data_IF_235230801137
#
_entry.id   IF_235230801137
#
_cell.length_a   1.000
_cell.length_b   1.000
_cell.length_c   1.000
_cell.angle_alpha   90.00
_cell.angle_beta   90.00
_cell.angle_gamma   90.00
#
_symmetry.space_group_name_H-M   'P 1'
#
loop_
_entity.id
_entity.type
_entity.pdbx_description
1 polymer ?
#
# COMPACT_ATOMS: atom_id res chain seq x y z
N UNK A 1 -4.08 -1.79 28.90
CA UNK A 1 -5.34 -2.50 28.01
C UNK A 1 -5.06 -2.89 26.63
N UNK A 2 -5.86 -4.13 26.46
CA UNK A 2 -5.34 -4.82 24.85
C UNK A 2 -6.31 -4.22 23.85
N UNK A 3 -5.74 -4.17 22.73
CA UNK A 3 -6.25 -3.76 21.72
C UNK A 3 -7.66 -4.23 20.91
N UNK A 4 -8.54 -3.95 20.74
CA UNK A 4 -9.85 -4.03 20.10
C UNK A 4 -10.05 -3.76 18.26
N UNK A 5 -10.35 -4.83 17.11
CA UNK A 5 -10.61 -4.21 16.05
C UNK A 5 -12.11 -4.90 15.77
N UNK A 6 -12.25 -4.02 14.75
CA UNK A 6 -13.69 -4.75 14.15
C UNK A 6 -13.19 -5.31 12.76
N UNK A 7 -13.50 -6.95 13.40
CA UNK A 7 -13.19 -7.69 11.91
C UNK A 7 -14.60 -8.20 11.48
N UNK A 8 -14.05 -7.74 10.05
CA UNK A 8 -15.29 -7.88 8.45
C UNK A 8 -16.04 -9.40 9.06
N UNK A 9 -15.39 -10.47 9.26
CA UNK A 9 -15.57 -11.89 9.10
C UNK A 9 -16.65 -12.14 10.75
N UNK A 10 -16.90 -11.43 11.22
CA UNK A 10 -17.70 -11.27 12.72
C UNK A 10 -18.40 -10.12 13.06
N UNK A 11 -18.36 -9.14 11.65
CA UNK A 11 -19.49 -8.38 11.94
C UNK A 11 -19.30 -7.35 13.75
N UNK A 12 -18.54 -7.51 13.98
CA UNK A 12 -18.44 -7.22 15.62
C UNK A 12 -17.16 -6.65 15.96
N UNK A 13 -17.14 -5.76 16.92
CA UNK A 13 -15.68 -5.43 17.53
C UNK A 13 -14.91 -6.20 18.20
N UNK A 14 -13.81 -6.89 18.28
CA UNK A 14 -13.43 -8.21 19.04
C UNK A 14 -11.96 -8.07 19.61
N UNK A 15 -11.85 -8.68 20.72
CA UNK A 15 -10.08 -8.59 21.29
C UNK A 15 -9.14 -9.01 20.10
N UNK A 16 -8.09 -8.03 19.80
CA UNK A 16 -6.96 -8.80 19.22
C UNK A 16 -6.07 -9.63 20.02
N UNK A 17 -6.27 -10.65 19.16
CA UNK A 17 -4.38 -11.37 20.15
C UNK A 17 -4.15 -12.27 18.61
N UNK A 18 -2.60 -11.77 18.67
CA UNK A 18 -1.39 -11.88 17.37
C UNK A 18 -1.29 -13.32 17.36
N UNK A 19 -1.23 -13.94 16.72
CA UNK A 19 -0.92 -15.34 15.80
C UNK A 19 0.77 -15.69 16.83
N UNK A 20 1.72 -14.64 16.41
CA UNK A 20 2.71 -15.11 17.77
C UNK A 20 2.60 -13.93 18.88
N UNK A 21 2.89 -14.18 19.94
CA UNK A 21 2.88 -13.13 20.97
C UNK A 21 4.17 -12.14 20.53
N UNK A 22 3.50 -11.21 20.67
CA UNK A 22 4.48 -9.57 20.64
C UNK A 22 5.02 -9.52 19.03
N UNK A 23 4.02 -9.85 17.99
CA UNK A 23 4.62 -9.85 16.68
C UNK A 23 2.95 -9.61 16.01
N UNK A 24 2.84 -8.57 15.02
CA UNK A 24 1.83 -8.26 14.25
C UNK A 24 2.38 -8.64 13.04
N UNK A 25 1.58 -9.27 12.45
CA UNK A 25 1.53 -9.50 10.58
C UNK A 25 0.54 -8.87 9.77
N UNK A 26 0.79 -8.16 9.34
CA UNK A 26 -0.38 -7.37 8.89
C UNK A 26 0.15 -7.20 6.88
N UNK A 27 -1.26 -7.84 6.08
CA UNK A 27 -1.03 -7.71 4.68
C UNK A 27 -2.45 -6.84 4.16
N UNK A 28 -1.70 -5.97 3.57
CA UNK A 28 -2.71 -4.77 3.11
C UNK A 28 -3.03 -4.55 1.55
N UNK A 29 -4.33 -5.20 0.92
CA UNK A 29 -3.84 -4.98 -0.86
C UNK A 29 -3.57 -3.11 -1.18
N UNK A 30 -2.86 -3.60 -1.84
CA UNK A 30 -1.41 -2.59 -2.70
C UNK A 30 -2.41 -1.84 -3.80
N UNK A 31 -1.94 -1.08 -4.95
CA UNK A 31 -2.46 -0.28 -5.53
C UNK A 31 -2.31 -1.08 -7.23
N UNK A 32 -3.30 -0.74 -8.01
CA UNK A 32 -2.94 -1.02 -9.30
C UNK A 32 -2.30 0.46 -10.14
N UNK A 33 -0.85 0.18 -10.69
CA UNK A 33 0.14 1.26 -11.20
C UNK A 33 -0.50 1.73 -12.01
N UNK A 34 -1.92 1.89 -12.99
CA UNK A 34 -2.65 2.33 -13.49
C UNK A 34 -2.91 3.74 -13.97
N UNK A 35 -2.62 4.88 -13.05
CA UNK A 35 -3.05 5.94 -13.08
C UNK A 35 -2.54 6.76 -11.95
N UNK A 36 -2.42 7.55 -11.71
CA UNK A 36 -1.82 8.39 -10.53
C UNK A 36 -2.83 8.72 -9.22
N UNK A 37 -2.22 8.20 -7.68
CA UNK A 37 -3.08 8.06 -6.74
C UNK A 37 -3.80 9.28 -6.43
N UNK A 38 -5.27 9.01 -6.46
CA UNK A 38 -5.86 10.22 -5.60
C UNK A 38 -6.05 10.02 -3.87
N UNK A 39 -6.81 10.73 -3.53
CA UNK A 39 -6.92 10.77 -1.88
C UNK A 39 -7.57 9.26 -1.04
N UNK A 40 -8.58 9.14 -2.29
CA UNK A 40 -9.66 7.86 -1.74
C UNK A 40 -8.90 6.33 -2.31
N UNK A 41 -7.63 6.23 -3.06
CA UNK A 41 -7.02 5.32 -3.31
C UNK A 41 -5.58 5.62 -1.90
N UNK A 42 -5.37 6.61 -1.35
CA UNK A 42 -3.93 6.73 -0.51
C UNK A 42 -4.71 6.34 0.92
N UNK A 43 -6.31 6.86 1.38
CA UNK A 43 -6.46 6.57 2.42
C UNK A 43 -6.00 5.36 3.44
N UNK A 44 -6.26 4.13 2.45
CA UNK A 44 -5.68 3.31 2.97
C UNK A 44 -4.77 3.01 3.41
N UNK A 45 -3.44 3.59 2.89
CA UNK A 45 -2.09 3.46 3.20
C UNK A 45 -1.77 4.43 4.43
N UNK A 46 -2.56 5.80 4.95
CA UNK A 46 -2.36 6.29 5.86
C UNK A 46 -2.91 5.83 7.10
N UNK A 47 -4.28 4.93 6.79
CA UNK A 47 -4.91 4.20 7.76
C UNK A 47 -4.06 2.79 8.53
N UNK A 48 -3.23 1.92 7.77
CA UNK A 48 -2.68 1.12 7.84
C UNK A 48 -1.18 1.32 8.15
N UNK A 49 -0.56 2.77 8.14
CA UNK A 49 0.43 3.47 8.67
C UNK A 49 0.43 4.16 10.38
N UNK A 50 -1.22 4.49 10.36
CA UNK A 50 -1.73 4.61 11.83
C UNK A 50 -1.65 3.57 12.81
N UNK A 51 -2.14 2.14 12.05
CA UNK A 51 -2.20 1.23 12.96
C UNK A 51 -0.97 0.60 12.76
N UNK A 52 0.02 0.40 12.23
CA UNK A 52 1.29 -0.07 12.85
C UNK A 52 1.84 0.81 13.12
N UNK A 53 1.69 1.80 13.36
CA UNK A 53 2.32 2.90 14.58
C UNK A 53 1.84 3.06 15.95
N UNK A 54 0.83 2.42 16.43
CA UNK A 54 -0.10 2.13 17.69
C UNK A 54 0.39 0.78 17.75
N UNK A 55 0.59 -0.09 16.97
CA UNK A 55 1.38 -1.20 17.27
C UNK A 55 2.78 -1.22 17.84
N UNK A 56 3.49 -0.72 16.86
CA UNK A 56 4.58 -0.49 17.09
C UNK A 56 4.93 0.17 18.66
N UNK A 57 4.21 1.65 18.58
CA UNK A 57 4.25 2.05 20.43
C UNK A 57 3.65 1.28 21.40
N UNK A 58 2.75 0.25 20.61
CA UNK A 58 2.77 -0.64 22.20
C UNK A 58 3.25 -2.02 22.22
N UNK A 59 4.33 -1.83 21.70
CA UNK A 59 5.77 -2.86 22.04
C UNK A 59 5.49 -4.19 21.16
N UNK A 60 4.92 -4.04 20.01
CA UNK A 60 4.81 -5.46 19.16
C UNK A 60 5.87 -4.79 18.07
N UNK A 61 6.51 -5.98 17.59
CA UNK A 61 7.03 -6.24 16.15
C UNK A 61 6.70 -6.47 15.47
N UNK A 62 6.16 -5.26 14.73
CA UNK A 62 5.15 -5.16 13.44
C UNK A 62 5.95 -5.77 12.21
N UNK A 63 5.41 -6.20 10.90
CA UNK A 63 5.69 -6.67 9.93
C UNK A 63 4.32 -6.38 8.80
N UNK A 64 4.47 -5.50 8.18
CA UNK A 64 3.88 -5.32 7.12
C UNK A 64 3.85 -5.76 5.58
N UNK A 65 2.94 -6.45 4.86
CA UNK A 65 3.19 -6.57 3.59
C UNK A 65 2.32 -6.11 2.31
N UNK A 66 2.62 -5.26 1.48
CA UNK A 66 1.48 -4.45 0.89
C UNK A 66 2.02 -4.75 -0.77
N UNK A 67 1.14 -5.00 -1.45
CA UNK A 67 1.73 -5.21 -3.30
C UNK A 67 1.49 -4.63 -4.16
N UNK A 68 2.17 -4.43 -5.26
CA UNK A 68 1.77 -3.96 -6.10
C UNK A 68 1.26 -4.39 -7.33
N UNK A 69 0.18 -3.85 -7.49
CA UNK A 69 -0.62 -5.00 -9.43
C UNK A 69 -0.06 -4.21 -9.91
N UNK A 70 1.24 -4.15 -11.10
CA UNK A 70 2.02 -3.67 -11.82
C UNK A 70 1.53 -4.39 -13.06
N UNK A 71 0.20 -5.71 -13.35
CA UNK A 71 0.17 -6.20 -14.50
C UNK A 71 -1.34 -6.13 -14.30
N UNK A 72 -2.17 -5.34 -15.22
CA UNK A 72 -3.24 -5.67 -15.60
C UNK A 72 -3.85 -5.06 -16.81
N UNK A 73 -5.27 -5.39 -17.63
CA UNK A 73 -5.78 -4.75 -18.62
C UNK A 73 -5.68 -3.22 -18.43
N UNK A 74 -6.08 -2.83 -17.28
CA UNK A 74 -6.23 -1.30 -17.08
C UNK A 74 -4.92 -0.56 -17.59
N UNK A 75 -4.09 -1.53 -17.13
CA UNK A 75 -2.63 -0.66 -17.11
C UNK A 75 -2.12 -0.36 -18.86
N UNK A 76 -2.55 -1.48 -19.36
CA UNK A 76 -2.25 -1.39 -20.85
C UNK A 76 -3.31 -0.25 -21.73
N UNK A 77 -4.39 -0.62 -21.38
CA UNK A 77 -5.45 0.67 -21.51
C UNK A 77 -4.82 1.94 -21.73
N UNK A 78 -4.57 2.57 -20.49
CA UNK A 78 -3.91 3.30 -20.38
C UNK A 78 -2.19 3.45 -20.90
N UNK A 79 -1.52 2.68 -21.32
CA UNK A 79 -0.36 2.92 -21.62
C UNK A 79 -0.70 2.99 -23.27
N UNK A 80 -1.42 2.27 -24.04
CA UNK A 80 -1.88 2.51 -24.95
C UNK A 80 -2.60 4.45 -25.34
N UNK A 81 -3.41 4.45 -24.13
CA UNK A 81 -3.80 6.01 -24.31
C UNK A 81 -2.80 6.70 -24.04
N UNK A 82 -1.51 6.56 -23.56
CA UNK A 82 -0.59 7.21 -23.33
C UNK A 82 0.48 7.54 -24.51
N UNK A 83 0.69 5.90 -25.34
CA UNK A 83 1.57 5.64 -26.46
C UNK A 83 2.79 5.21 -25.92
N UNK A 84 2.72 4.80 -24.85
CA UNK A 84 3.96 4.19 -23.58
C UNK A 84 3.73 2.84 -23.77
N UNK A 85 5.04 2.04 -23.58
CA UNK A 85 4.86 0.78 -23.42
C UNK A 85 3.96 0.44 -21.41
N UNK A 86 3.24 -0.36 -21.78
CA UNK A 86 2.68 -0.93 -20.23
C UNK A 86 3.28 -0.91 -19.03
N UNK A 87 4.77 -1.32 -19.19
CA UNK A 87 5.82 -1.40 -18.09
C UNK A 87 6.25 -0.23 -18.00
N UNK A 88 6.40 0.70 -19.15
CA UNK A 88 7.14 2.11 -18.43
C UNK A 88 5.97 2.89 -17.56
N UNK A 89 4.24 2.88 -18.33
CA UNK A 89 3.72 3.65 -17.47
C UNK A 89 3.30 2.91 -15.85
N UNK A 90 3.20 1.67 -15.80
CA UNK A 90 3.59 1.07 -14.82
C UNK A 90 4.60 1.60 -13.74
N UNK A 91 5.84 1.10 -13.97
CA UNK A 91 6.84 2.09 -13.38
C UNK A 91 7.07 3.52 -13.32
N UNK A 92 6.25 4.04 -13.99
CA UNK A 92 6.44 5.37 -13.49
C UNK A 92 5.49 6.23 -12.76
N UNK A 93 3.88 5.31 -13.13
CA UNK A 93 3.02 5.18 -11.68
C UNK A 93 3.48 4.86 -10.24
N UNK A 94 4.19 3.84 -10.40
CA UNK A 94 4.59 3.01 -9.27
C UNK A 94 5.70 4.67 -8.19
N UNK A 95 6.15 4.81 -9.06
CA UNK A 95 7.18 5.75 -8.61
C UNK A 95 6.68 7.23 -8.24
N UNK A 96 5.66 7.76 -8.60
CA UNK A 96 4.59 8.34 -8.13
C UNK A 96 3.80 8.19 -7.14
N UNK A 97 3.63 6.78 -6.53
CA UNK A 97 2.86 6.01 -5.53
C UNK A 97 3.85 6.31 -4.71
N UNK A 98 4.71 6.11 -4.50
CA UNK A 98 5.72 6.21 -3.43
C UNK A 98 6.17 7.76 -3.03
N UNK A 99 6.17 8.76 -4.03
CA UNK A 99 6.42 9.97 -3.79
C UNK A 99 5.09 10.33 -3.04
N UNK A 100 3.97 10.22 -3.20
CA UNK A 100 2.61 10.28 -2.71
C UNK A 100 2.53 9.87 -1.26
N UNK A 101 3.17 8.69 -0.83
CA UNK A 101 3.36 8.07 0.63
C UNK A 101 4.20 8.55 1.19
N UNK A 102 5.08 9.08 0.69
CA UNK A 102 6.48 9.67 1.27
C UNK A 102 6.12 11.19 2.02
N UNK A 103 5.57 11.96 0.72
CA UNK A 103 4.39 13.05 1.19
C UNK A 103 3.70 12.95 2.53
N UNK A 104 2.98 12.04 2.83
CA UNK A 104 2.03 12.01 3.06
C UNK A 104 2.48 11.32 5.06
N UNK A 105 4.14 11.25 4.85
CA UNK A 105 4.90 10.69 5.50
C UNK A 105 4.70 9.02 6.23
N UNK A 106 4.03 8.40 5.63
CA UNK A 106 3.79 6.69 5.69
C UNK A 106 5.11 6.20 5.54
N UNK A 107 5.16 5.26 6.60
CA UNK A 107 6.47 4.19 6.45
C UNK A 107 6.29 3.02 5.33
N UNK A 108 7.37 3.15 4.28
CA UNK A 108 7.07 2.23 3.36
C UNK A 108 6.72 0.68 4.05
N UNK A 109 6.70 -0.05 3.59
CA UNK A 109 6.24 -1.63 4.13
C UNK A 109 7.01 -2.55 4.58
N UNK A 110 6.94 -3.25 5.51
CA UNK A 110 8.15 -3.78 5.30
C UNK A 110 8.99 -5.19 4.44
N UNK A 111 8.11 -5.23 3.35
CA UNK A 111 8.03 -5.45 2.07
C UNK A 111 6.89 -5.52 1.05
N UNK A 112 7.33 -4.96 0.07
CA UNK A 112 6.20 -4.34 -1.32
C UNK A 112 6.62 -5.39 -2.33
N UNK A 113 5.68 -6.39 -2.76
CA UNK A 113 5.77 -7.62 -3.91
C UNK A 113 4.97 -7.13 -4.67
N UNK A 114 6.01 -6.88 -6.12
CA UNK A 114 5.16 -6.80 -7.43
C UNK A 114 4.31 -8.23 -7.82
N UNK A 115 3.48 -8.10 -8.33
CA UNK A 115 2.66 -8.96 -9.23
C UNK A 115 3.80 -9.96 -10.06
N UNK A 116 4.36 -9.05 -11.08
CA UNK A 116 5.06 -9.56 -11.91
C UNK A 116 5.62 -10.44 -11.38
N UNK A 117 6.66 -10.04 -10.15
CA UNK A 117 7.66 -10.84 -9.33
C UNK A 117 7.27 -12.15 -9.01
N UNK A 118 5.83 -13.02 -9.13
CA UNK A 118 5.24 -13.84 -8.09
C UNK A 118 4.76 -14.64 -8.95
N UNK A 119 5.14 -14.83 -10.13
CA UNK A 119 4.23 -15.94 -11.25
C UNK A 119 3.94 -17.32 -10.55
N UNK A 120 5.32 -17.37 -10.25
CA UNK A 120 6.15 -18.89 -10.18
C UNK A 120 4.64 -19.10 -8.73
N UNK A 121 4.99 -18.56 -7.69
CA UNK A 121 4.20 -19.26 -6.94
C UNK A 121 2.16 -18.91 -7.11
N UNK A 122 2.16 -17.92 -8.03
CA UNK A 122 0.96 -17.68 -8.66
C UNK A 122 0.36 -19.34 -9.18
N UNK A 123 0.76 -19.87 -10.26
CA UNK A 123 0.90 -20.90 -11.23
C UNK A 123 0.87 -21.91 -9.61
N UNK A 124 1.69 -22.26 -8.80
CA UNK A 124 1.90 -23.08 -7.92
C UNK A 124 0.70 -23.26 -7.34
N UNK A 125 0.39 -22.18 -7.02
CA UNK A 125 -1.26 -22.24 -5.78
C UNK A 125 -2.41 -22.37 -6.92
N UNK A 126 -2.51 -22.07 -8.00
CA UNK A 126 -3.38 -22.90 -9.12
C UNK A 126 -3.34 -24.10 -9.42
N UNK A 127 -2.02 -24.45 -9.10
CA UNK A 127 -2.08 -26.23 -9.36
C UNK A 127 -2.48 -26.79 -8.12
N UNK A 128 -2.43 -26.25 -6.77
CA UNK A 128 -2.60 -26.96 -5.71
C UNK A 128 -3.82 -26.56 -5.62
N UNK A 129 -5.16 -25.85 -6.23
CA UNK A 129 -5.91 -25.06 -6.05
C UNK A 129 -7.19 -26.69 -6.97
N UNK A 130 -6.18 -26.68 -7.77
CA UNK A 130 -6.75 -27.91 -9.30
C UNK A 130 -6.83 -29.34 -8.39
N UNK A 131 -5.60 -29.73 -8.13
CA UNK A 131 -5.41 -30.71 -7.28
C UNK A 131 -5.94 -31.33 -6.16
N UNK A 132 -6.99 -30.28 -5.21
CA UNK A 132 -7.86 -30.21 -4.24
C UNK A 132 -9.15 -30.19 -4.71
N UNK A 133 -9.23 -30.23 -6.09
CA UNK A 133 -10.28 -30.01 -6.91
C UNK A 133 -11.34 -28.59 -6.84
N UNK A 134 -10.79 -27.50 -6.28
CA UNK A 134 -11.59 -26.14 -6.26
C UNK A 134 -10.89 -24.85 -7.69
N UNK A 135 -10.54 -25.94 -8.30
CA UNK A 135 -10.08 -25.27 -9.84
C UNK A 135 -10.14 -25.94 -11.08
N UNK A 136 -10.44 -25.84 -12.44
CA UNK A 136 -10.40 -26.50 -13.07
C UNK A 136 -9.48 -25.59 -14.42
N UNK A 137 -8.48 -26.05 -15.13
CA UNK A 137 -8.55 -25.69 -16.67
C UNK A 137 -9.80 -25.25 -17.95
N UNK A 138 -10.17 -24.13 -18.15
CA UNK A 138 -11.15 -24.20 -19.48
C UNK A 138 -11.11 -25.11 -20.41
N UNK A 139 -11.85 -25.69 -20.87
CA UNK A 139 -12.20 -26.85 -22.13
C UNK A 139 -12.19 -26.38 -23.24
N UNK A 140 -12.11 -25.01 -23.84
CA UNK A 140 -12.12 -24.50 -25.11
C UNK A 140 -10.76 -23.84 -25.61
N UNK A 141 -10.05 -24.82 -25.27
CA UNK A 141 -8.28 -24.04 -25.48
C UNK A 141 -7.84 -22.25 -25.73
N UNK A 142 -8.78 -21.61 -24.50
CA UNK A 142 -8.39 -20.73 -24.11
C UNK A 142 -7.09 -20.52 -23.26
N UNK A 143 -6.90 -21.46 -22.20
CA UNK A 143 -5.74 -21.66 -21.95
C UNK A 143 -6.12 -20.95 -20.10
N UNK A 144 -7.02 -20.66 -20.02
CA UNK A 144 -8.09 -20.01 -18.69
C UNK A 144 -7.80 -21.19 -17.84
N UNK A 145 -7.40 -20.24 -16.32
CA UNK A 145 -7.88 -21.45 -15.35
C UNK A 145 -8.78 -20.84 -14.35
N UNK A 146 -10.07 -21.22 -13.87
CA UNK A 146 -11.15 -21.05 -12.98
C UNK A 146 -11.06 -21.51 -11.88
N UNK A 147 -11.22 -20.87 -10.75
CA UNK A 147 -11.76 -20.71 -9.30
C UNK A 147 -13.36 -21.74 -9.85
N UNK A 148 -13.58 -22.69 -8.97
CA UNK A 148 -14.88 -23.31 -9.47
C UNK A 148 -15.64 -23.12 -7.93
N UNK A 149 -16.51 -22.03 -7.70
CA UNK A 149 -17.38 -21.35 -6.86
C UNK A 149 -18.12 -22.24 -5.71
N UNK A 150 -18.67 -23.35 -6.49
CA UNK A 150 -19.55 -23.80 -5.87
C UNK A 150 -18.84 -25.17 -4.97
N UNK A 151 -17.48 -25.46 -5.36
CA UNK A 151 -16.76 -26.35 -4.71
C UNK A 151 -16.13 -25.83 -3.29
N UNK A 152 -16.40 -24.58 -2.93
CA UNK A 152 -15.72 -24.09 -1.66
C UNK A 152 -17.25 -23.49 -1.20
N UNK A 153 -18.02 -24.49 -0.38
CA UNK A 153 -19.37 -24.19 0.70
C UNK A 153 -19.58 -22.72 0.99
N UNK A 154 -17.88 -22.13 1.87
CA UNK A 154 -17.82 -21.00 2.63
C UNK A 154 -17.84 -19.78 1.78
N UNK A 155 -18.15 -19.89 0.49
CA UNK A 155 -18.24 -18.97 -0.57
C UNK A 155 -18.85 -17.60 -0.19
N UNK A 156 -18.48 -16.46 0.27
CA UNK A 156 -19.50 -15.35 0.32
C UNK A 156 -19.49 -14.94 2.41
N UNK A 157 -19.05 -15.66 2.78
CA UNK A 157 -18.74 -15.79 4.27
C UNK A 157 -18.00 -14.46 5.03
N UNK A 158 -17.25 -13.73 4.33
CA UNK A 158 -16.25 -12.23 4.23
C UNK A 158 -17.38 -11.09 4.56
N UNK A 159 -18.17 -11.15 3.11
CA UNK A 159 -19.18 -10.29 2.62
C UNK A 159 -20.34 -9.76 3.31
N UNK A 160 -20.65 -11.05 3.62
CA UNK A 160 -22.21 -11.65 4.19
C UNK A 160 -23.17 -11.96 3.22
N UNK A 161 -22.27 -12.00 1.70
CA UNK A 161 -23.45 -12.17 0.51
C UNK A 161 -23.49 -14.18 0.26
N UNK A 162 -24.94 -14.02 0.23
CA UNK A 162 -25.26 -15.54 -1.05
C UNK A 162 -24.62 -15.81 -2.25
N UNK A 163 -24.11 -16.69 -2.46
CA UNK A 163 -23.62 -16.90 -3.78
C UNK A 163 -24.71 -16.86 -4.84
N UNK A 164 -26.06 -17.22 -4.32
CA UNK A 164 -27.13 -17.15 -5.26
C UNK A 164 -27.45 -15.88 -5.53
N UNK A 165 -27.42 -14.86 -4.75
CA UNK A 165 -28.12 -13.65 -4.27
C UNK A 165 -26.88 -12.39 -5.54
N UNK A 166 -25.48 -13.01 -5.89
CA UNK A 166 -24.67 -12.48 -6.57
C UNK A 166 -24.74 -12.08 -8.07
N UNK A 167 -24.84 -10.80 -8.28
CA UNK A 167 -25.09 -10.49 -9.58
C UNK A 167 -24.01 -11.05 -10.26
N UNK A 168 -23.95 -11.40 -11.98
CA UNK A 168 -22.65 -11.75 -12.76
C UNK A 168 -21.64 -10.51 -13.19
N UNK A 169 -20.36 -10.69 -12.83
CA UNK A 169 -19.25 -9.99 -13.14
C UNK A 169 -19.64 -9.30 -15.02
N UNK A 170 -20.55 -8.70 -15.09
CA UNK A 170 -20.07 -8.40 -16.65
C UNK A 170 -19.32 -8.01 -17.21
N UNK A 171 -18.36 -7.83 -16.46
CA UNK A 171 -16.88 -7.61 -17.23
C UNK A 171 -16.21 -8.66 -17.64
N UNK A 172 -16.90 -9.92 -17.15
CA UNK A 172 -16.09 -11.11 -17.43
C UNK A 172 -16.86 -11.56 -18.77
N UNK A 173 -15.68 -11.83 -19.64
CA UNK A 173 -16.39 -12.48 -21.25
C UNK A 173 -17.04 -14.16 -21.11
N UNK A 174 -17.13 -14.12 -19.80
CA UNK A 174 -17.81 -15.54 -19.85
C UNK A 174 -17.12 -16.80 -20.25
N UNK A 175 -16.14 -16.73 -20.96
CA UNK A 175 -15.21 -17.80 -22.15
C UNK A 175 -14.84 -18.62 -21.08
N UNK A 176 -14.96 -19.86 -21.67
CA UNK A 176 -14.93 -21.34 -20.74
C UNK A 176 -14.96 -21.38 -19.50
N UNK A 177 -16.31 -20.69 -18.81
CA UNK A 177 -16.36 -21.02 -17.02
C UNK A 177 -17.81 -22.14 -17.45
N UNK A 178 -17.81 -22.99 -16.37
CA UNK A 178 -18.53 -23.98 -16.14
C UNK A 178 -19.91 -22.92 -15.10
N UNK A 179 -19.62 -22.18 -14.55
CA UNK A 179 -20.41 -20.85 -13.59
C UNK A 179 -20.46 -19.54 -13.62
N UNK A 180 -21.21 -19.11 -14.01
CA UNK A 180 -20.80 -17.68 -14.30
C UNK A 180 -20.35 -16.55 -13.08
N UNK A 181 -20.67 -17.29 -12.02
CA UNK A 181 -19.40 -16.80 -10.64
C UNK A 181 -18.08 -17.24 -10.19
N UNK A 182 -17.76 -18.50 -11.32
CA UNK A 182 -16.58 -18.40 -11.47
C UNK A 182 -15.64 -17.58 -11.89
N UNK A 183 -13.95 -17.34 -11.13
CA UNK A 183 -13.36 -16.11 -11.39
C UNK A 183 -11.78 -17.34 -11.49
N UNK A 184 -11.23 -16.46 -12.60
CA UNK A 184 -9.92 -16.79 -13.01
C UNK A 184 -8.80 -16.78 -12.10
N UNK A 185 -8.21 -17.46 -12.33
CA UNK A 185 -7.08 -17.77 -11.69
C UNK A 185 -5.77 -17.18 -12.55
N UNK A 186 -6.06 -17.79 -13.63
CA UNK A 186 -5.38 -17.29 -14.73
C UNK A 186 -5.68 -17.05 -15.99
N UNK A 187 -5.33 -16.48 -16.72
CA UNK A 187 -5.99 -15.47 -17.86
C UNK A 187 -4.94 -15.95 -19.16
N UNK A 188 -5.61 -16.87 -20.04
CA UNK A 188 -4.72 -17.21 -21.32
C UNK A 188 -4.80 -15.85 -22.15
N UNK A 189 -4.06 -15.91 -22.61
CA UNK A 189 -3.32 -14.92 -23.74
C UNK A 189 -4.44 -14.73 -24.67
N UNK A 190 -4.56 -13.39 -25.03
CA UNK A 190 -5.79 -12.85 -25.56
C UNK A 190 -5.05 -11.92 -27.03
N UNK A 191 -5.69 -12.63 -28.23
CA UNK A 191 -4.98 -11.50 -29.53
C UNK A 191 -5.17 -9.88 -29.22
N UNK A 192 -3.71 -9.34 -29.62
CA UNK A 192 -3.73 -7.74 -29.28
C UNK A 192 -3.14 -7.29 -27.77
N UNK A 193 -2.97 -8.48 -27.42
CA UNK A 193 -2.42 -8.46 -25.67
C UNK A 193 -0.94 -8.34 -26.08
N UNK A 194 -0.41 -7.29 -25.21
CA UNK A 194 1.39 -7.20 -25.59
C UNK A 194 2.03 -8.56 -24.86
N UNK A 195 2.70 -9.18 -25.74
CA UNK A 195 3.47 -10.38 -25.57
C UNK A 195 4.49 -10.43 -24.47
N UNK A 196 4.72 -9.11 -24.20
CA UNK A 196 5.76 -8.92 -23.01
C UNK A 196 5.02 -9.10 -21.55
N UNK A 197 3.43 -8.76 -21.70
CA UNK A 197 2.21 -9.39 -20.68
C UNK A 197 2.03 -10.66 -20.55
N UNK A 198 2.59 -11.55 -20.57
CA UNK A 198 2.40 -13.05 -20.28
C UNK A 198 3.56 -13.82 -20.05
N UNK A 199 2.99 -15.04 -19.77
CA UNK A 199 4.14 -15.86 -19.10
C UNK A 199 4.12 -17.26 -19.67
N UNK A 200 5.26 -18.14 -19.58
CA UNK A 200 4.43 -19.92 -19.82
C UNK A 200 4.03 -19.86 -18.63
N UNK A 201 2.92 -20.84 -19.17
CA UNK A 201 2.76 -21.64 -17.97
C UNK A 201 1.45 -23.17 -18.17
N UNK A 202 1.77 -24.25 -17.99
CA UNK A 202 1.45 -25.47 -17.98
C UNK A 202 -0.14 -25.23 -18.96
N UNK A 203 -0.89 -24.41 -18.65
CA UNK A 203 -2.20 -24.47 -19.40
C UNK A 203 -1.69 -23.55 -20.57
N UNK A 204 -0.43 -22.99 -20.94
CA UNK A 204 0.11 -22.07 -22.18
C UNK A 204 -0.09 -20.77 -21.80
N UNK A 205 0.53 -19.87 -22.45
CA UNK A 205 0.94 -18.60 -22.22
C UNK A 205 0.07 -17.75 -21.73
N UNK A 206 0.13 -16.69 -20.89
CA UNK A 206 -1.00 -16.09 -20.06
C UNK A 206 -0.83 -15.82 -18.81
N UNK A 207 -1.56 -14.38 -17.70
CA UNK A 207 -0.96 -13.97 -17.23
C UNK A 207 -1.99 -14.56 -15.67
N UNK A 208 -1.42 -13.55 -14.61
CA UNK A 208 -2.23 -14.47 -13.37
C UNK A 208 -3.70 -13.22 -13.25
N UNK A 209 -4.73 -13.56 -12.34
CA UNK A 209 -6.24 -13.26 -12.08
C UNK A 209 -5.76 -12.49 -11.31
N UNK A 210 -6.46 -11.03 -10.98
CA UNK A 210 -6.14 -9.76 -9.98
C UNK A 210 -6.10 -10.81 -8.30
N UNK A 211 -6.96 -11.21 -7.97
CA UNK A 211 -7.62 -11.97 -6.85
C UNK A 211 -6.30 -13.38 -6.12
N UNK A 212 -5.90 -14.02 -7.34
CA UNK A 212 -4.56 -15.14 -7.45
C UNK A 212 -3.02 -14.52 -6.62
N UNK A 213 -2.91 -13.14 -7.03
CA UNK A 213 -1.98 -12.00 -6.51
C UNK A 213 -1.72 -12.05 -5.29
N UNK A 214 -2.79 -11.76 -4.46
CA UNK A 214 -2.49 -11.14 -3.35
C UNK A 214 -2.67 -12.70 -2.30
N UNK A 215 -3.23 -13.72 -2.98
CA UNK A 215 -3.07 -15.05 -2.06
C UNK A 215 -1.64 -15.56 -1.83
N UNK A 216 -1.08 -15.48 -3.41
CA UNK A 216 0.35 -16.28 -3.17
C UNK A 216 1.34 -15.12 -2.70
N UNK A 217 1.19 -13.91 -3.01
CA UNK A 217 2.22 -13.06 -2.17
C UNK A 217 2.65 -12.92 -0.93
N UNK A 218 0.77 -13.20 -0.04
CA UNK A 218 0.86 -12.72 1.28
C UNK A 218 1.20 -14.07 1.70
N UNK A 219 1.00 -15.09 1.11
CA UNK A 219 1.05 -16.57 1.85
C UNK A 219 3.31 -16.91 1.56
N UNK A 220 3.49 -16.11 0.76
CA UNK A 220 5.10 -16.19 0.54
C UNK A 220 5.60 -15.53 1.93
N UNK A 221 5.27 -14.58 1.74
CA UNK A 221 5.69 -13.24 3.00
C UNK A 221 5.25 -13.43 4.65
N UNK A 222 4.07 -13.76 4.86
CA UNK A 222 3.31 -13.94 6.15
C UNK A 222 3.38 -15.19 6.55
N UNK A 223 3.03 -16.41 5.85
CA UNK A 223 3.42 -17.96 6.13
C UNK A 223 1.03 -18.35 5.81
N UNK A 224 1.24 -19.10 6.24
CA UNK A 224 0.04 -20.33 5.71
C UNK A 224 -1.08 -19.61 6.57
N UNK A 225 -1.19 -18.81 7.60
CA UNK A 225 -1.91 -17.72 8.49
C UNK A 225 -1.12 -16.64 8.83
N UNK A 226 -1.61 -15.37 9.02
CA UNK A 226 -1.32 -14.29 9.40
C UNK A 226 -2.53 -12.94 10.10
N UNK A 227 -2.06 -12.52 11.34
CA UNK A 227 -2.85 -11.52 11.93
C UNK A 227 -4.04 -10.59 11.02
N UNK A 228 -3.46 -9.91 10.31
CA UNK A 228 -4.54 -8.75 9.44
C UNK A 228 -4.39 -8.67 8.42
N UNK A 229 -5.52 -9.19 7.49
CA UNK A 229 -5.57 -8.77 6.25
C UNK A 229 -6.66 -7.47 5.73
N UNK A 230 -6.30 -6.51 5.24
CA UNK A 230 -7.38 -5.32 4.87
C UNK A 230 -6.95 -4.14 3.86
N UNK A 231 -7.63 -3.39 3.83
CA UNK A 231 -7.81 -3.00 1.96
C UNK A 231 -8.96 -2.02 2.22
N UNK A 232 -9.68 -1.18 1.19
CA UNK A 232 -10.81 -0.24 1.00
C UNK A 232 -11.80 -1.58 0.95
N UNK A 233 -13.05 -0.51 1.28
CA UNK A 233 -14.49 -1.21 1.51
C UNK A 233 -14.69 -2.13 -0.09
N UNK A 234 -14.36 -1.34 -0.77
CA UNK A 234 -14.29 -2.13 -2.29
C UNK A 234 -13.79 -3.18 -2.77
N UNK A 235 -12.80 -3.63 -1.70
CA UNK A 235 -12.00 -5.03 -2.43
C UNK A 235 -12.36 -5.96 -0.94
N UNK A 236 -13.59 -5.52 -0.04
CA UNK A 236 -14.27 -6.83 0.74
C UNK A 236 -15.15 -7.43 -0.76
N UNK A 237 -15.41 -7.01 -1.68
CA UNK A 237 -16.14 -8.19 -2.75
C UNK A 237 -15.87 -7.41 -3.84
N UNK A 238 -15.51 -8.24 -4.95
CA UNK A 238 -15.30 -9.92 -4.95
C UNK A 238 -13.76 -10.10 -4.45
N UNK A 239 -13.02 -9.13 -4.01
CA UNK A 239 -11.26 -9.33 -4.26
C UNK A 239 -11.12 -10.29 -3.09
N UNK A 240 -11.63 -9.59 -2.14
CA UNK A 240 -10.83 -10.25 -0.68
C UNK A 240 -11.54 -12.03 -0.40
N UNK A 241 -12.70 -11.87 -0.53
CA UNK A 241 -14.30 -12.89 -0.88
C UNK A 241 -13.09 -14.12 -1.58
N UNK A 242 -12.76 -14.12 -3.19
CA UNK A 242 -11.67 -14.50 -3.88
C UNK A 242 -10.45 -15.06 -3.11
N UNK A 243 -9.82 -14.02 -2.86
CA UNK A 243 -8.45 -14.48 -1.97
C UNK A 243 -8.70 -15.65 -0.66
N UNK A 244 -9.71 -15.25 0.36
CA UNK A 244 -10.16 -16.14 0.91
C UNK A 244 -10.76 -17.24 0.85
N UNK A 245 -11.59 -17.42 -0.54
CA UNK A 245 -11.82 -18.80 -1.00
C UNK A 245 -10.62 -19.32 -1.28
N UNK A 246 -9.62 -19.08 -1.70
CA UNK A 246 -8.60 -19.19 -2.62
C UNK A 246 -7.64 -19.58 -1.51
N UNK A 247 -7.11 -19.33 -0.69
CA UNK A 247 -6.41 -19.47 0.15
C UNK A 247 -6.63 -20.55 1.19
N UNK A 248 -7.83 -20.47 1.83
CA UNK A 248 -8.27 -21.69 2.65
C UNK A 248 -9.03 -22.90 2.25
N UNK A 249 -9.33 -23.09 0.50
CA UNK A 249 -9.36 -23.74 -0.04
C UNK A 249 -8.32 -24.70 -0.94
N UNK A 250 -7.38 -23.81 -0.79
CA UNK A 250 -5.91 -24.52 -1.13
C UNK A 250 -5.37 -25.26 0.72
N UNK A 251 -6.08 -25.06 1.40
CA UNK A 251 -5.75 -25.72 2.97
C UNK A 251 -5.41 -24.91 3.69
N UNK A 252 -5.06 -23.18 3.42
CA UNK A 252 -4.40 -22.59 4.52
C UNK A 252 -5.14 -21.84 5.19
N UNK A 253 -4.65 -21.27 6.51
CA UNK A 253 -5.79 -20.59 7.58
C UNK A 253 -5.70 -18.85 7.05
N UNK A 254 -5.28 -18.69 6.66
CA UNK A 254 -5.36 -17.30 5.64
C UNK A 254 -5.17 -16.30 7.13
N UNK A 255 -5.93 -15.17 6.98
CA UNK A 255 -5.81 -13.53 7.67
C UNK A 255 -6.88 -14.44 8.67
N UNK A 256 -6.74 -13.93 10.38
CA UNK A 256 -6.99 -13.58 11.40
C UNK A 256 -8.31 -12.72 11.43
N UNK A 257 -8.11 -11.50 10.92
CA UNK A 257 -8.93 -10.47 11.21
C UNK A 257 -8.86 -9.68 9.77
N UNK A 258 -10.05 -9.06 9.68
CA UNK A 258 -10.17 -8.39 8.09
C UNK A 258 -10.63 -7.00 8.39
N UNK A 259 -9.52 -6.04 8.24
CA UNK A 259 -10.06 -4.32 8.32
C UNK A 259 -10.24 -3.68 7.29
N UNK A 260 -11.30 -2.94 7.02
CA UNK A 260 -11.78 -2.71 5.94
C UNK A 260 -12.03 -0.47 6.07
N UNK A 261 -10.98 -0.31 5.25
CA UNK A 261 -11.35 1.58 5.34
C UNK A 261 -12.50 1.75 4.54
N UNK A 262 -13.68 3.00 5.25
CA UNK A 262 -14.40 3.32 4.28
C UNK A 262 -14.14 4.41 3.39
N UNK A 263 -14.90 5.17 2.56
CA UNK A 263 -14.52 5.74 0.77
C UNK A 263 -14.27 7.05 1.28
N UNK A 264 -13.34 7.71 0.42
CA UNK A 264 -13.60 9.27 0.55
C UNK A 264 -14.49 9.69 -0.83
N UNK A 265 -15.29 10.26 -0.50
CA UNK A 265 -17.03 10.81 -1.61
C UNK A 265 -16.52 12.04 -1.97
N UNK A 266 -17.39 12.61 -3.05
CA UNK A 266 -17.02 13.72 -3.16
C UNK A 266 -18.31 14.58 -3.90
N UNK A 267 -19.04 15.53 -3.44
CA UNK A 267 -20.32 15.60 -3.95
C UNK A 267 -21.44 14.57 -3.56
N UNK A 268 -21.12 13.63 -2.74
CA UNK A 268 -22.26 12.44 -2.54
C UNK A 268 -21.27 10.77 -3.23
N UNK A 269 -20.92 11.25 -4.63
CA UNK A 269 -20.75 9.83 -4.96
C UNK A 269 -19.27 9.50 -4.25
N UNK A 270 -18.76 8.00 -5.16
CA UNK A 270 -17.41 7.97 -4.75
C UNK A 270 -16.74 8.19 -5.65
N UNK A 271 -15.39 8.83 -4.70
CA UNK A 271 -14.05 9.48 -5.44
C UNK A 271 -13.40 8.32 -6.59
N UNK A 272 -13.97 8.92 -7.97
CA UNK A 272 -13.72 8.17 -9.15
C UNK A 272 -12.92 9.02 -10.30
N UNK A 273 -12.23 8.18 -11.06
CA UNK A 273 -11.22 8.83 -12.40
C UNK A 273 -11.86 9.95 -13.01
N UNK A 274 -13.12 10.32 -13.32
CA UNK A 274 -14.05 10.89 -13.58
C UNK A 274 -14.09 12.35 -13.49
N UNK A 275 -13.22 12.83 -12.11
CA UNK A 275 -13.54 13.55 -11.25
C UNK A 275 -12.95 14.84 -11.15
N UNK A 276 -11.74 14.34 -12.27
CA UNK A 276 -10.24 15.31 -12.66
C UNK A 276 -9.25 15.46 -11.30
N UNK A 277 -8.06 16.31 -11.81
CA UNK A 277 -6.92 16.30 -11.43
C UNK A 277 -7.06 16.69 -9.80
N UNK A 278 -8.19 17.55 -9.52
CA UNK A 278 -7.99 18.23 -8.08
C UNK A 278 -7.83 17.19 -6.48
N UNK A 279 -7.99 15.91 -6.88
CA UNK A 279 -7.71 14.81 -6.30
C UNK A 279 -6.80 14.34 -6.14
N UNK A 280 -5.74 14.05 -7.09
CA UNK A 280 -4.47 13.65 -6.92
C UNK A 280 -3.57 14.22 -5.37
N UNK A 281 -2.59 13.49 -4.90
CA UNK A 281 -2.31 13.22 -4.01
C UNK A 281 -1.37 14.36 -4.27
N UNK A 282 -0.33 14.65 -5.20
CA UNK A 282 0.75 15.45 -5.46
C UNK A 282 0.21 16.29 -5.95
N UNK A 283 -0.76 16.24 -6.91
CA UNK A 283 -1.47 17.77 -6.74
C UNK A 283 -2.24 18.70 -5.76
N UNK A 284 -2.13 17.68 -4.75
CA UNK A 284 -3.10 18.18 -3.39
C UNK A 284 -2.21 19.22 -2.55
N UNK A 285 -0.88 18.23 -2.52
CA UNK A 285 0.08 19.07 -1.96
C UNK A 285 0.94 20.03 -1.88
N UNK A 286 0.84 20.52 -3.29
CA UNK A 286 1.14 21.71 -3.64
C UNK A 286 0.12 23.11 -3.06
N UNK A 287 -0.87 22.64 -2.92
CA UNK A 287 -2.00 23.55 -2.21
C UNK A 287 -2.02 23.41 -1.04
N UNK A 288 -2.23 22.17 -0.24
CA UNK A 288 -2.10 22.14 1.06
C UNK A 288 -0.88 21.58 1.37
N UNK A 289 -0.40 21.70 2.98
CA UNK A 289 0.42 20.96 3.56
C UNK A 289 0.26 19.42 3.57
N UNK A 290 1.20 18.72 3.52
CA UNK A 290 0.77 16.99 3.37
C UNK A 290 0.74 16.67 4.83
N UNK A 291 1.41 17.52 5.95
CA UNK A 291 0.75 16.73 7.25
C UNK A 291 -0.93 17.52 7.05
N UNK A 292 -1.31 18.43 6.52
CA UNK A 292 -2.98 18.69 7.10
C UNK A 292 -3.67 17.68 6.00
N UNK A 293 -3.46 17.17 4.67
CA UNK A 293 -3.98 15.98 4.10
C UNK A 293 -4.06 14.80 5.03
N UNK A 294 -2.79 14.20 5.79
CA UNK A 294 -2.66 13.59 6.47
C UNK A 294 -3.49 13.19 7.70
N UNK A 295 -3.59 14.63 7.91
CA UNK A 295 -4.51 14.79 9.32
C UNK A 295 -6.18 14.74 8.95
N UNK A 296 -6.28 15.15 7.80
CA UNK A 296 -7.73 14.97 6.88
C UNK A 296 -8.12 13.41 7.15
N UNK A 297 -6.83 12.92 6.24
CA UNK A 297 -7.24 11.29 5.66
C UNK A 297 -7.21 10.18 7.21
N UNK A 298 -6.91 10.77 8.55
CA UNK A 298 -7.03 10.20 9.62
C UNK A 298 -7.25 10.37 10.85
N UNK A 299 -7.74 11.88 10.87
CA UNK A 299 -9.04 11.65 11.98
C UNK A 299 -10.15 11.68 12.11
N UNK A 300 -10.84 11.30 10.86
CA UNK A 300 -12.10 10.67 10.92
C UNK A 300 -11.86 8.85 10.92
N UNK A 301 -12.72 8.42 11.36
CA UNK A 301 -12.92 6.99 11.72
C UNK A 301 -12.46 6.08 10.70
N UNK A 302 -11.66 5.53 10.57
CA UNK A 302 -11.21 4.70 9.41
C UNK A 302 -12.31 3.69 8.53
N UNK A 303 -13.54 3.23 9.34
CA UNK A 303 -14.64 3.00 8.72
C UNK A 303 -16.07 3.91 8.64
N UNK A 304 -15.73 5.11 8.66
CA UNK A 304 -16.26 6.18 8.37
C UNK A 304 -15.89 6.57 7.10
N UNK A 305 -17.40 6.88 6.43
CA UNK A 305 -16.78 7.88 4.52
C UNK A 305 -16.45 8.98 5.23
N UNK A 306 -15.20 9.63 4.57
CA UNK A 306 -14.35 10.93 4.31
C UNK A 306 -15.40 11.75 3.13
N UNK A 307 -15.96 13.24 3.11
CA UNK A 307 -16.66 14.16 2.28
C UNK A 307 -15.12 14.96 1.94
N UNK A 308 -14.43 14.51 0.36
CA UNK A 308 -13.83 15.76 0.01
C UNK A 308 -14.51 17.31 -0.25
N UNK A 309 -13.79 18.22 0.17
CA UNK A 309 -13.73 19.57 -0.24
C UNK A 309 -12.68 20.21 0.26
N UNK A 310 -12.20 21.27 -0.76
CA UNK A 310 -11.02 22.34 -0.22
C UNK A 310 -11.23 22.97 0.89
N UNK A 311 -12.57 23.00 1.71
CA UNK A 311 -12.75 23.33 2.86
C UNK A 311 -12.42 22.53 3.86
N UNK A 312 -12.99 21.19 3.55
CA UNK A 312 -12.57 20.54 4.59
C UNK A 312 -10.82 20.09 4.76
N UNK A 313 -10.29 20.02 3.27
CA UNK A 313 -8.26 20.57 3.89
C UNK A 313 -8.36 21.83 4.45
N UNK A 314 -9.15 22.76 4.35
CA UNK A 314 -8.49 24.35 4.69
C UNK A 314 -8.47 24.03 6.57
N UNK A 315 -9.98 23.55 6.44
CA UNK A 315 -9.80 22.99 8.27
C UNK A 315 -8.74 22.17 8.86
N UNK A 316 -9.00 20.93 8.49
CA UNK A 316 -7.35 20.15 8.71
C UNK A 316 -5.99 21.02 8.24
N UNK A 317 -6.16 21.65 7.68
CA UNK A 317 -4.94 22.78 8.00
C UNK A 317 -4.55 24.00 8.93
N UNK A 318 -6.00 24.61 9.31
CA UNK A 318 -6.25 25.38 10.54
C UNK A 318 -5.81 24.57 11.79
N UNK A 319 -6.34 23.40 12.14
CA UNK A 319 -6.08 22.53 12.81
C UNK A 319 -4.63 22.02 12.98
N UNK A 320 -4.01 22.20 11.85
CA UNK A 320 -2.61 21.47 12.07
C UNK A 320 -1.61 22.43 12.69
N UNK A 321 -2.72 24.37 12.05
CA UNK A 321 -1.75 25.33 12.80
C UNK A 321 -1.89 25.43 14.11
N UNK A 322 -3.12 24.98 15.17
CA UNK A 322 -3.04 25.52 16.37
C UNK A 322 -2.55 24.27 16.76
N UNK A 323 -1.94 22.91 16.32
CA UNK A 323 -1.28 21.57 17.06
C UNK A 323 0.34 22.27 17.14
N UNK A 324 0.28 22.72 15.39
CA UNK A 324 1.96 23.76 15.71
C UNK A 324 2.40 24.71 16.26
N UNK A 325 1.35 25.46 16.51
CA UNK A 325 1.25 26.52 17.85
C UNK A 325 1.26 26.14 19.19
N UNK A 326 0.83 25.43 19.47
CA UNK A 326 0.79 24.72 20.90
C UNK A 326 2.13 24.00 21.16
N UNK A 327 2.59 23.51 19.90
CA UNK A 327 3.69 22.81 20.62
C UNK A 327 4.97 23.70 20.29
N UNK A 328 5.09 25.09 19.82
CA UNK A 328 6.03 25.78 19.82
C UNK A 328 5.87 26.64 20.81
N UNK A 329 4.95 27.32 21.56
CA UNK A 329 4.68 27.52 23.00
C UNK A 329 5.14 26.76 23.86
N UNK A 330 5.26 25.14 23.93
CA UNK A 330 5.44 24.31 24.65
C UNK A 330 7.13 24.18 25.25
N UNK A 331 7.94 24.55 23.62
CA UNK A 331 9.39 24.49 23.33
C UNK A 331 9.27 22.89 23.05
N UNK A 332 8.41 22.32 22.68
CA UNK A 332 8.52 21.15 22.02
C UNK A 332 9.31 21.09 20.62
N UNK A 333 10.40 20.01 20.62
CA UNK A 333 11.12 20.68 19.69
C UNK A 333 12.06 18.58 19.51
N UNK A 334 11.76 18.27 18.10
CA UNK A 334 12.22 17.06 17.57
C UNK A 334 11.68 16.00 17.70
N UNK A 335 11.58 14.53 16.98
CA UNK A 335 10.95 13.34 17.57
C UNK A 335 10.52 13.15 19.28
N UNK A 336 9.79 13.28 19.87
CA UNK A 336 9.51 12.89 21.00
C UNK A 336 9.55 11.16 21.14
N UNK A 337 10.35 10.39 21.41
CA UNK A 337 9.81 8.95 22.00
C UNK A 337 9.18 8.92 23.46
N UNK A 338 7.77 8.48 23.02
CA UNK A 338 6.97 8.06 24.29
C UNK A 338 6.50 6.64 24.33
N UNK A 339 6.10 6.34 25.40
CA UNK A 339 5.45 5.37 25.75
C UNK A 339 4.39 5.14 25.90
N UNK A 340 3.39 4.32 25.50
CA UNK A 340 2.29 4.73 25.45
C UNK A 340 1.51 4.61 26.91
N UNK A 341 2.61 4.30 28.00
CA UNK A 341 2.01 4.69 29.36
C UNK A 341 2.18 5.79 29.64
N UNK A 342 2.64 6.99 28.83
CA UNK A 342 2.86 8.48 28.75
C UNK A 342 1.61 9.30 28.17
N UNK A 343 0.91 8.36 27.59
CA UNK A 343 -0.43 9.45 26.77
C UNK A 343 -1.35 9.23 28.14
N UNK A 344 -2.11 10.50 27.79
CA UNK A 344 -3.69 9.79 28.44
C UNK A 344 -4.25 8.78 28.44
N UNK A 345 -4.60 8.21 29.56
CA UNK A 345 -5.59 7.17 29.37
C UNK A 345 -6.62 7.13 28.69
N UNK A 346 -7.03 8.37 28.63
CA UNK A 346 -8.35 8.40 27.23
C UNK A 346 -7.95 8.19 26.08
N UNK A 347 -6.77 8.75 25.41
CA UNK A 347 -6.26 8.79 24.76
C UNK A 347 -6.08 7.13 23.81
N UNK A 348 -5.01 6.72 25.32
CA UNK A 348 -5.20 4.95 24.71
C UNK A 348 -6.50 4.24 24.60
N UNK A 349 -7.02 4.34 25.59
CA UNK A 349 -8.74 3.55 25.37
C UNK A 349 -8.99 4.26 23.58
N UNK A 350 -9.38 5.28 23.69
CA UNK A 350 -9.43 5.69 22.36
C UNK A 350 -8.81 4.79 21.27
N UNK A 351 -7.47 5.01 21.10
CA UNK A 351 -6.88 4.23 20.44
C UNK A 351 -7.00 2.16 20.34
N UNK A 352 -7.16 1.98 21.58
CA UNK A 352 -7.29 0.64 21.69
C UNK A 352 -8.82 0.48 21.13
N UNK A 353 -10.00 1.03 21.04
CA UNK A 353 -10.59 0.71 20.65
C UNK A 353 -10.89 0.81 19.24
N UNK A 354 -10.95 -0.22 18.30
CA UNK A 354 -11.11 -0.26 16.97
C UNK A 354 -10.52 0.63 16.33
N UNK A 355 -8.94 1.05 16.87
CA UNK A 355 -8.06 2.72 16.22
C UNK A 355 -9.09 3.60 16.18
N UNK A 356 -9.75 4.35 16.99
CA UNK A 356 -10.80 5.34 17.37
C UNK A 356 -10.39 6.46 17.20
N UNK A 357 -9.56 7.26 16.37
CA UNK A 357 -9.03 8.46 15.87
C UNK A 357 -9.55 9.15 16.24
N UNK A 358 -11.38 9.45 15.83
CA UNK A 358 -11.95 10.89 16.02
C UNK A 358 -11.40 10.96 17.75
N UNK A 359 -11.97 10.10 18.98
CA UNK A 359 -11.58 9.86 20.21
C UNK A 359 -10.25 10.41 20.79
N UNK A 360 -9.40 9.69 19.92
CA UNK A 360 -7.68 10.21 20.16
C UNK A 360 -7.56 11.79 20.13
N UNK A 361 -8.16 12.13 18.63
CA UNK A 361 -8.36 13.63 18.71
C UNK A 361 -8.71 14.63 19.42
N UNK A 362 -9.90 14.27 20.22
CA UNK A 362 -10.60 14.56 21.14
C UNK A 362 -9.88 15.06 22.23
N UNK A 363 -9.41 13.94 23.08
CA UNK A 363 -8.32 14.54 23.67
C UNK A 363 -6.77 15.09 23.54
N UNK A 364 -6.51 14.90 22.28
CA UNK A 364 -5.57 15.85 22.00
C UNK A 364 -6.14 17.22 21.83
N UNK A 365 -7.35 17.50 21.57
CA UNK A 365 -7.64 19.39 21.54
C UNK A 365 -7.67 19.85 22.95
N UNK A 366 -8.22 18.63 23.91
CA UNK A 366 -8.76 19.11 25.42
C UNK A 366 -7.15 19.11 26.23
N UNK A 367 -5.86 18.72 25.80
CA UNK A 367 -4.59 18.54 26.01
C UNK A 367 -3.99 19.75 25.96
N UNK A 368 -4.06 20.76 24.46
CA UNK A 368 -3.60 21.62 23.97
C UNK A 368 -4.47 22.82 24.41
N UNK A 369 -5.30 22.69 24.57
CA UNK A 369 -6.65 23.77 25.55
C UNK A 369 -5.97 23.65 26.67
N UNK A 370 -5.52 22.86 27.48
CA UNK A 370 -5.88 22.92 29.15
C UNK A 370 -3.93 23.46 29.17
N UNK A 371 -3.19 22.72 28.37
CA UNK A 371 -1.92 23.03 28.21
C UNK A 371 -1.55 24.97 27.44
N UNK A 372 -2.28 25.55 26.99
CA UNK A 372 -1.99 26.52 26.59
C UNK A 372 -2.78 27.33 27.62
N UNK A 373 -3.86 27.00 28.72
CA UNK A 373 -3.98 27.71 29.89
C UNK A 373 -2.69 27.91 31.11
N UNK A 374 -2.50 26.37 31.15
CA UNK A 374 -0.84 26.51 31.89
C UNK A 374 0.12 27.31 31.58
N UNK A 375 0.30 27.61 30.12
CA UNK A 375 1.15 28.29 29.77
C UNK A 375 1.01 29.98 30.13
N UNK A 376 -0.17 30.46 29.69
CA UNK A 376 -1.11 31.39 30.04
C UNK A 376 -0.52 32.18 31.52
N UNK A 377 -0.65 30.89 32.69
CA UNK A 377 -0.81 31.30 33.88
C UNK A 377 0.56 31.39 34.71
N UNK A 378 1.56 31.20 33.38
CA UNK A 378 2.63 31.54 33.68
C UNK A 378 3.43 30.49 34.58
N UNK A 379 2.64 28.84 34.53
CA UNK A 379 2.63 27.73 35.54
C UNK A 379 3.73 27.05 34.01
N UNK A 380 5.22 27.23 33.77
CA UNK A 380 5.78 26.84 33.25
C UNK A 380 6.59 25.38 33.88
N UNK A 381 5.56 24.65 34.38
CA UNK A 381 5.45 23.63 35.18
C UNK A 381 6.14 22.70 34.37
N UNK A 382 6.98 22.39 34.50
CA UNK A 382 8.02 20.89 34.10
C UNK A 382 7.38 20.13 33.63
N UNK A 383 7.43 19.80 32.15
CA UNK A 383 7.14 18.30 31.63
C UNK A 383 7.23 17.10 32.04
N UNK A 384 6.56 16.83 32.89
CA UNK A 384 6.77 15.66 34.12
C UNK A 384 6.86 14.80 33.23
N UNK A 385 8.50 14.25 33.37
CA UNK A 385 9.15 13.39 32.65
C UNK A 385 9.20 12.29 33.88
N UNK A 386 8.04 11.61 34.13
CA UNK A 386 8.03 10.35 34.95
C UNK A 386 8.92 9.24 34.35
N UNK A 387 10.34 9.99 34.99
CA UNK A 387 11.35 8.59 34.62
C UNK A 387 11.15 8.03 35.50
N UNK A 388 10.71 6.46 35.07
CA UNK A 388 11.00 5.73 35.50
C UNK A 388 12.63 5.07 36.21
N UNK A 389 12.92 5.07 37.17
CA UNK A 389 14.68 5.32 37.57
C UNK A 389 15.03 3.92 36.91
N UNK A 390 15.98 4.13 36.02
CA UNK A 390 17.47 3.55 35.55
C UNK A 390 18.91 3.83 36.32
N UNK A 391 18.67 3.24 37.81
CA UNK A 391 19.96 3.26 38.62
C UNK A 391 20.79 3.24 37.64
N UNK A 392 21.96 4.88 37.97
CA UNK A 392 23.07 4.46 37.61
C UNK A 392 24.18 3.75 38.41
N UNK A 393 24.59 2.59 37.05
CA UNK A 393 25.95 2.19 37.72
C UNK A 393 26.74 2.74 37.82
N UNK A 394 27.64 2.86 38.55
CA UNK A 394 28.55 3.33 39.26
C UNK A 394 29.98 2.51 38.82
N UNK A 395 30.65 3.18 38.16
CA UNK A 395 32.10 2.93 37.94
C UNK A 395 32.53 2.39 39.36
N UNK A 396 33.37 1.66 39.60
CA UNK A 396 34.34 1.58 40.17
C UNK A 396 35.67 0.74 39.86
N UNK A 397 37.02 1.50 40.11
CA UNK A 397 37.99 1.11 39.51
C UNK A 397 38.60 -0.31 40.59
N UNK A 398 39.41 -1.27 39.65
CA UNK A 398 40.72 -2.00 40.57
C UNK A 398 40.38 -2.66 41.83
N UNK A 399 40.86 -4.28 41.99
CA UNK A 399 41.59 -4.56 42.94
C UNK A 399 42.34 -6.08 42.32
N UNK A 400 43.53 -5.93 42.06
CA UNK A 400 44.74 -7.31 41.59
C UNK A 400 44.04 -8.34 42.60
N UNK A 401 43.43 -9.64 41.47
CA UNK A 401 44.05 -10.92 42.19
C UNK A 401 44.85 -11.90 41.02
N UNK A 402 45.98 -11.80 40.53
CA UNK A 402 46.63 -13.29 40.32
C UNK A 402 46.40 -14.48 40.03
N UNK A 403 45.78 -15.55 39.67
CA UNK A 403 46.77 -16.66 39.17
C UNK A 403 46.18 -17.48 38.36
N UNK A 404 46.02 -18.76 37.89
CA UNK A 404 47.40 -19.08 36.84
C UNK A 404 46.66 -20.44 36.17
N UNK A 405 47.25 -20.82 34.67
CA UNK A 405 47.16 -22.12 33.91
C UNK A 405 45.79 -23.03 34.05
N UNK A 406 45.63 -22.86 32.78
CA UNK A 406 45.95 -23.88 32.12
C UNK A 406 44.64 -24.71 31.06
N UNK A 407 44.64 -25.52 29.57
CA UNK A 407 43.75 -24.68 28.38
C UNK A 407 42.66 -26.14 27.94
N UNK A 408 41.96 -25.79 27.36
CA UNK A 408 40.85 -26.64 26.40
C UNK A 408 39.71 -25.91 25.65
N UNK A 409 40.16 -26.04 24.14
CA UNK A 409 39.16 -26.10 23.20
C UNK A 409 38.59 -24.97 22.57
N UNK A 410 38.56 -24.17 21.51
CA UNK A 410 37.79 -23.85 20.20
C UNK A 410 36.32 -24.01 19.80
N UNK A 411 35.78 -22.90 20.13
CA UNK A 411 34.29 -23.08 18.70
C UNK A 411 34.74 -21.88 18.05
N UNK A 412 34.19 -21.98 16.86
CA UNK A 412 34.30 -20.65 16.08
C UNK A 412 33.57 -19.79 15.74
N UNK A 413 33.96 -18.40 15.90
CA UNK A 413 33.60 -17.47 15.68
C UNK A 413 33.22 -16.93 14.01
N UNK A 414 31.91 -16.54 13.97
CA UNK A 414 31.33 -15.85 12.89
C UNK A 414 31.67 -14.46 12.80
N UNK A 415 32.16 -13.67 11.43
CA UNK A 415 32.60 -12.90 11.41
C UNK A 415 31.58 -11.29 11.41
N UNK A 416 31.51 -10.83 12.35
CA UNK A 416 30.26 -9.37 12.36
C UNK A 416 30.92 -8.71 10.64
N UNK A 417 29.94 -8.21 10.00
CA UNK A 417 30.24 -6.81 9.01
C UNK A 417 30.05 -5.93 9.56
N UNK A 418 30.77 -4.83 10.21
CA UNK A 418 30.47 -3.78 10.02
C UNK A 418 31.38 -3.12 9.06
N UNK A 419 30.55 -2.64 8.02
CA UNK A 419 30.83 -1.73 6.75
C UNK A 419 30.14 -0.16 6.99
N UNK A 420 31.03 0.40 7.41
CA UNK A 420 30.67 2.10 7.60
C UNK A 420 31.06 2.77 6.20
N UNK A 421 30.19 3.22 5.75
CA UNK A 421 30.52 4.25 4.19
C UNK A 421 29.55 5.29 4.31
N UNK A 422 29.65 6.19 5.13
CA UNK A 422 29.50 7.66 4.85
C UNK A 422 30.13 8.40 4.05
N UNK A 423 29.34 9.12 2.84
CA UNK A 423 29.63 9.74 1.75
C UNK A 423 28.62 11.19 2.14
N UNK A 424 28.97 12.35 2.86
CA UNK A 424 28.63 13.36 2.51
C UNK A 424 28.61 13.63 0.79
N UNK A 425 27.49 14.42 0.38
CA UNK A 425 27.63 15.34 -1.18
C UNK A 425 27.13 16.49 -0.96
N UNK A 426 28.25 17.48 -0.59
CA UNK A 426 28.56 18.65 -0.44
C UNK A 426 28.38 19.30 -2.08
N UNK A 427 27.30 20.42 -2.75
CA UNK A 427 27.56 21.14 -3.86
C UNK A 427 28.29 22.02 -3.72
N UNK A 428 29.17 21.84 -4.86
CA UNK A 428 30.23 22.88 -5.28
C UNK A 428 30.09 23.00 -6.83
N UNK A 429 30.13 24.28 -7.08
CA UNK A 429 29.52 24.90 -8.43
C UNK A 429 30.67 24.38 -9.43
N UNK A 430 29.95 24.09 -10.47
CA UNK A 430 30.78 23.30 -12.12
C UNK A 430 31.52 24.04 -12.54
N UNK A 431 32.93 24.09 -13.65
CA UNK A 431 33.32 24.78 -14.68
C UNK A 431 33.12 24.57 -15.65
N UNK A 432 32.60 25.85 -16.74
CA UNK A 432 32.67 25.55 -17.81
C UNK A 432 33.81 24.85 -19.04
N UNK A 433 32.74 24.18 -20.28
CA UNK A 433 33.81 23.56 -20.90
C UNK A 433 34.18 24.49 -22.22
N UNK A 434 35.75 24.12 -22.08
CA UNK A 434 36.49 25.35 -23.28
C UNK A 434 35.98 24.89 -24.58
N UNK A 435 35.76 25.69 -25.37
CA UNK A 435 35.66 26.04 -26.88
C UNK A 435 37.06 25.42 -27.56
N UNK A 436 36.56 24.75 -28.63
CA UNK A 436 37.58 24.03 -29.49
C UNK A 436 37.13 24.38 -30.82
N UNK A 437 37.50 25.27 -31.86
CA UNK A 437 37.13 25.62 -33.24
C UNK A 437 38.14 24.64 -33.96
N UNK A 438 37.59 23.78 -34.63
CA UNK A 438 38.26 24.03 -36.30
C UNK A 438 37.04 23.73 -37.46
N UNK A 439 37.17 24.48 -38.02
CA UNK A 439 36.32 24.32 -39.53
C UNK A 439 37.12 24.15 -40.71
N UNK A 440 36.40 24.33 -42.11
CA UNK A 440 36.33 22.93 -43.10
C UNK A 440 37.34 22.64 -43.89
N UNK A 441 37.04 21.32 -44.91
CA UNK A 441 37.16 21.52 -46.18
C UNK A 441 36.13 20.83 -46.52
N UNK A 442 35.33 21.36 -47.95
CA UNK A 442 34.80 20.86 -48.97
C UNK A 442 34.56 19.90 -50.32
N UNK A 443 34.10 19.64 -50.96
CA UNK A 443 33.74 19.51 -51.97
C UNK A 443 33.13 18.23 -52.71
N UNK A 444 31.63 18.19 -53.02
CA UNK A 444 31.09 18.52 -53.93
C UNK A 444 30.99 17.35 -55.16
N UNK A 445 30.03 16.48 -55.46
CA UNK A 445 29.59 16.37 -56.53
C UNK A 445 28.63 15.41 -56.67
N UNK A 446 27.34 16.03 -56.94
CA UNK A 446 26.36 15.95 -58.05
C UNK A 446 25.31 14.67 -58.12
N UNK A 447 23.75 15.46 -58.18
CA UNK A 447 22.50 14.66 -58.76
C UNK A 447 22.81 14.35 -60.73
N UNK A 448 21.70 13.55 -61.12
CA UNK A 448 20.59 14.20 -61.58
C UNK A 448 19.85 13.04 -61.59
N UNK A 449 18.69 13.34 -61.10
CA UNK A 449 17.32 13.73 -61.99
C UNK A 449 15.96 12.46 -62.06
N UNK A 450 14.85 12.51 -62.24
CA UNK A 450 13.83 13.31 -62.56
C UNK A 450 12.06 12.62 -62.71
N UNK A 451 11.78 13.39 -62.12
CA UNK A 451 10.30 14.57 -62.78
C UNK A 451 9.15 13.38 -63.24
N UNK A 452 7.74 13.18 -63.22
CA UNK A 452 7.00 14.26 -63.34
C UNK A 452 5.28 13.95 -62.98
N UNK A 453 4.57 15.00 -63.23
CA UNK A 453 2.95 14.88 -63.02
C UNK A 453 2.29 14.32 -62.14
N UNK A 454 1.48 15.29 -61.68
CA UNK A 454 0.26 16.05 -61.99
C UNK A 454 -1.00 16.14 -62.69
N UNK A 455 -2.34 15.77 -62.62
CA UNK A 455 -3.29 16.54 -62.86
C UNK A 455 -4.30 16.63 -62.00
N UNK A 456 -4.90 17.86 -61.76
CA UNK A 456 -6.53 18.12 -61.99
C UNK A 456 -7.46 17.53 -61.08
N UNK A 457 -8.13 18.45 -60.09
CA UNK A 457 -9.70 18.14 -60.06
C UNK A 457 -10.65 17.98 -61.41
N UNK A 458 -12.25 17.73 -60.89
CA UNK A 458 -13.03 18.45 -60.67
C UNK A 458 -14.75 17.50 -59.58
N UNK A 459 -14.98 17.96 -58.82
CA UNK A 459 -16.63 17.75 -58.60
C UNK A 459 -17.71 16.96 -59.07
N UNK A 460 -18.16 16.91 -57.44
CA UNK A 460 -19.68 16.09 -57.71
C UNK A 460 -20.22 16.52 -56.58
N UNK A 461 -21.89 16.64 -56.47
CA UNK A 461 -22.52 16.64 -55.34
C UNK A 461 -23.47 15.51 -55.42
N UNK A 462 -24.23 15.58 -54.22
CA UNK A 462 -25.35 15.42 -53.80
C UNK A 462 -25.58 13.46 -53.01
N UNK A 463 -25.94 13.01 -52.43
CA UNK A 463 -26.88 13.13 -51.80
C UNK A 463 -27.82 12.23 -50.87
N UNK A 464 -28.79 12.25 -49.49
CA UNK A 464 -29.39 11.48 -48.60
C UNK A 464 -28.28 10.80 -47.63
#
# INVERSE_FOLDING_TARGET
MSFHVYDESTGAVVPFTPLVEGRVSIYHCGLTVQSSPHLGHIRKEVVFDVLRRWFTASGYEVRVVANITDINEKIWARAAEAGLEWYELAYAVELELHRAYSALGCIPPSYEPRATGHITEMIELTRRLIDRGHAYPADDGSGDVYFDVRSWPEYGSLSHQRPEDMSSDESSDGRGKHDRRDFALWKGAKPGEPATAGWPSPWGPGRPGWHLECSAMSLKYLGESFDIHGGGLDLRFPHHENEQAQSRAAGYGFARYWMHNAFVTMAGEKMSKSLGNGTIVTEVTTRFPPRAVRLYLAQPHYRSTIEYSEGSLAEAAAQLERIDAFCARAGAAGPVAFAVDDLPTAFVEAMDDDLGTPGAFAVLHETITAGNRALDAGDRGRPRRRSAGCAPCSTSSASTRTTRSGPGRAAPTRPCWTGSSGSCWSSGPRPAPARTTHRPTGSAMRSPGSACASRTRPTGRGGA
#
